data_IF_498057764961
#
_entry.id   IF_498057764961
#
_cell.length_a   1.000
_cell.length_b   1.000
_cell.length_c   1.000
_cell.angle_alpha   90.00
_cell.angle_beta   90.00
_cell.angle_gamma   90.00
#
_symmetry.space_group_name_H-M   'P 1'
#
loop_
_entity.id
_entity.type
_entity.pdbx_description
1 polymer ?
#
# COMPACT_ATOMS: atom_id res chain seq x y z
N UNK A 1 2.60 -6.00 17.48
CA UNK A 1 2.87 -5.74 16.26
C UNK A 1 3.60 -5.98 15.10
N UNK A 2 5.14 -5.93 16.04
CA UNK A 2 5.82 -6.09 15.18
C UNK A 2 6.49 -7.69 14.92
N UNK A 3 6.29 -8.21 15.71
CA UNK A 3 6.41 -9.54 15.87
C UNK A 3 5.93 -10.43 14.96
N UNK A 4 4.89 -10.06 14.76
CA UNK A 4 3.76 -10.65 13.38
C UNK A 4 4.07 -10.75 11.57
N UNK A 5 4.94 -9.87 12.08
CA UNK A 5 5.04 -9.27 10.21
C UNK A 5 6.73 -9.96 9.81
N UNK A 6 7.20 -10.46 8.80
CA UNK A 6 8.22 -10.87 8.34
C UNK A 6 9.45 -9.35 8.38
N UNK A 7 10.84 -10.03 9.20
CA UNK A 7 11.72 -8.82 9.87
C UNK A 7 12.34 -8.03 8.29
N UNK A 8 12.09 -8.56 6.81
CA UNK A 8 12.56 -7.99 5.96
C UNK A 8 11.98 -7.21 4.91
N UNK A 9 10.31 -7.38 5.61
CA UNK A 9 9.51 -6.30 5.34
C UNK A 9 9.22 -5.11 6.36
N UNK A 10 9.64 -5.39 7.73
CA UNK A 10 9.60 -4.70 8.38
C UNK A 10 10.75 -3.25 8.47
N UNK A 11 12.19 -4.15 7.76
CA UNK A 11 13.32 -3.62 7.18
C UNK A 11 12.94 -2.46 6.24
N UNK A 12 12.34 -2.84 4.72
CA UNK A 12 12.05 -2.43 3.90
C UNK A 12 10.79 -0.92 4.09
N UNK A 13 9.74 -1.35 5.51
CA UNK A 13 9.23 0.18 5.58
C UNK A 13 9.77 1.08 6.46
N UNK A 14 10.53 0.34 7.29
CA UNK A 14 11.46 1.46 7.96
C UNK A 14 12.19 2.44 6.79
N UNK A 15 12.82 1.74 5.92
CA UNK A 15 13.46 2.71 4.68
C UNK A 15 12.24 3.70 4.22
N UNK A 16 11.45 3.29 3.61
CA UNK A 16 10.26 4.16 3.21
C UNK A 16 10.25 5.07 4.20
N UNK A 17 9.73 4.85 5.33
CA UNK A 17 9.40 5.94 6.32
C UNK A 17 10.65 7.17 6.22
N UNK A 18 11.43 6.51 6.66
CA UNK A 18 13.23 7.37 6.96
C UNK A 18 13.30 8.26 5.60
N UNK A 19 13.05 7.49 4.73
CA UNK A 19 13.79 8.12 3.18
C UNK A 19 12.74 9.10 3.07
N UNK A 20 11.29 8.99 3.47
CA UNK A 20 10.17 10.31 2.88
C UNK A 20 10.16 10.88 3.68
N UNK A 21 10.66 10.48 5.08
CA UNK A 21 10.90 11.80 6.04
C UNK A 21 11.64 12.93 5.83
N UNK A 22 13.30 12.03 5.29
CA UNK A 22 14.19 12.94 5.32
C UNK A 22 13.70 14.13 3.99
N UNK A 23 13.11 14.08 3.17
CA UNK A 23 12.41 14.54 2.02
C UNK A 23 11.13 15.26 1.98
N UNK A 24 10.67 15.53 3.26
CA UNK A 24 9.60 16.25 3.26
C UNK A 24 8.10 15.54 2.55
N UNK A 25 8.52 14.16 2.51
CA UNK A 25 7.13 13.78 1.56
C UNK A 25 6.13 12.52 2.34
N UNK A 26 4.74 12.54 2.28
CA UNK A 26 3.92 12.03 2.42
C UNK A 26 3.93 10.28 1.65
N UNK A 27 3.72 9.26 2.36
CA UNK A 27 2.88 8.26 1.53
C UNK A 27 1.65 8.06 1.57
N UNK A 28 1.03 7.44 0.12
CA UNK A 28 -0.03 6.81 0.43
C UNK A 28 0.04 5.69 -0.06
N UNK A 29 -0.82 4.49 0.02
CA UNK A 29 -0.25 2.63 -1.08
C UNK A 29 -1.60 2.91 -1.23
N UNK A 30 -1.88 1.61 -2.20
CA UNK A 30 -2.94 1.01 -2.44
C UNK A 30 -2.39 -0.45 -2.98
N UNK A 31 -3.19 -1.26 -2.04
CA UNK A 31 -2.87 -2.72 -2.14
C UNK A 31 -3.96 -3.73 -2.35
N UNK A 32 -3.75 -4.60 -3.23
CA UNK A 32 -4.75 -5.69 -3.17
C UNK A 32 -4.54 -7.40 -2.78
N UNK A 33 -3.72 -7.89 -3.76
CA UNK A 33 -3.08 -9.10 -3.15
C UNK A 33 -2.81 -9.19 -1.86
N UNK A 34 -2.04 -8.03 -1.66
CA UNK A 34 -1.28 -8.34 -0.05
C UNK A 34 -2.44 -8.00 1.30
N UNK A 35 -3.57 -7.40 0.77
CA UNK A 35 -4.51 -7.37 1.56
C UNK A 35 -4.86 -6.34 2.77
N UNK A 36 -3.56 -5.83 3.13
CA UNK A 36 -3.67 -4.61 4.13
C UNK A 36 -2.43 -4.58 4.58
N UNK A 37 -1.09 -5.65 4.30
CA UNK A 37 -0.10 -6.02 4.85
C UNK A 37 1.12 -4.73 4.56
N UNK A 38 0.80 -4.26 3.48
CA UNK A 38 2.04 -2.85 3.33
C UNK A 38 1.95 -2.20 4.23
N UNK A 39 0.46 -1.88 4.52
CA UNK A 39 0.09 -0.73 4.93
C UNK A 39 0.13 -0.91 6.67
N UNK A 40 -0.19 -2.40 6.85
CA UNK A 40 0.34 -2.39 8.23
C UNK A 40 1.40 -3.10 8.93
N UNK A 41 2.90 -2.81 7.66
CA UNK A 41 4.38 -2.86 8.01
C UNK A 41 4.50 -1.14 7.65
N UNK A 42 4.19 -0.33 7.24
CA UNK A 42 4.31 0.90 7.45
C UNK A 42 3.97 1.84 8.40
N UNK A 43 2.83 1.28 9.05
CA UNK A 43 2.19 2.44 10.38
C UNK A 43 2.60 1.49 11.73
N UNK A 44 3.68 0.05 11.48
CA UNK A 44 4.19 -0.56 12.54
C UNK A 44 5.50 0.15 13.07
N UNK A 45 6.09 1.11 12.25
CA UNK A 45 7.27 1.63 12.17
C UNK A 45 7.23 2.85 13.39
N UNK A 46 7.66 3.08 14.58
CA UNK A 46 7.27 4.50 15.38
C UNK A 46 7.59 5.42 14.52
N UNK A 47 6.58 6.48 15.21
CA UNK A 47 7.06 7.83 14.29
C UNK A 47 6.27 8.04 12.55
N UNK A 48 6.15 6.76 12.63
CA UNK A 48 5.10 6.60 11.00
C UNK A 48 3.72 7.92 10.77
N UNK A 49 3.59 7.91 11.33
CA UNK A 49 2.18 8.98 11.38
C UNK A 49 2.78 10.46 10.69
N UNK A 50 3.85 10.83 10.78
CA UNK A 50 4.43 12.25 10.15
C UNK A 50 4.35 11.81 8.73
N UNK A 51 4.25 10.81 8.26
CA UNK A 51 4.61 10.19 6.81
C UNK A 51 4.29 9.17 6.09
N UNK A 52 3.07 8.30 6.60
CA UNK A 52 2.20 7.60 6.19
C UNK A 52 0.24 8.69 6.39
N UNK A 53 0.12 8.48 5.09
CA UNK A 53 -0.90 9.49 5.01
C UNK A 53 -2.32 8.54 5.05
N UNK A 54 -2.14 7.46 4.12
CA UNK A 54 -3.43 6.41 3.87
C UNK A 54 -3.43 5.54 3.17
N UNK A 55 -3.75 4.47 3.78
CA UNK A 55 -3.70 2.87 2.53
C UNK A 55 -5.06 2.56 2.02
N UNK A 56 -5.35 2.35 1.02
CA UNK A 56 -6.40 1.80 0.09
C UNK A 56 -6.16 0.10 0.43
N UNK A 57 -6.92 -0.92 0.60
CA UNK A 57 -6.76 -1.98 0.03
C UNK A 57 -8.34 -2.32 -0.96
N UNK A 58 -7.64 -2.19 -2.29
CA UNK A 58 -8.68 -2.60 -3.31
C UNK A 58 -9.22 -3.57 -3.92
N UNK A 59 -9.59 -4.54 -2.99
CA UNK A 59 -9.68 -5.67 -3.30
C UNK A 59 -10.17 -6.84 -4.48
N UNK A 60 -11.63 -6.44 -4.30
CA UNK A 60 -12.67 -6.05 -5.50
C UNK A 60 -12.24 -5.62 -6.31
N UNK A 61 -13.07 -5.81 -7.57
CA UNK A 61 -12.91 -5.06 -8.94
C UNK A 61 -13.91 -3.79 -8.45
N UNK A 62 -15.01 -4.10 -7.77
CA UNK A 62 -15.82 -2.70 -7.77
C UNK A 62 -15.17 -1.31 -6.87
N UNK A 63 -14.02 -2.19 -6.01
CA UNK A 63 -13.26 -1.09 -4.90
C UNK A 63 -12.21 -0.44 -6.15
N UNK A 64 -11.63 -1.34 -6.99
CA UNK A 64 -10.65 -0.89 -7.90
C UNK A 64 -11.14 -0.13 -8.73
N UNK A 65 -12.30 -0.34 -9.08
CA UNK A 65 -13.41 1.08 -10.37
C UNK A 65 -13.00 2.43 -9.18
N UNK A 66 -14.26 1.83 -8.04
CA UNK A 66 -14.94 3.41 -7.58
C UNK A 66 -13.78 3.73 -6.47
N UNK A 67 -12.48 3.80 -6.13
CA UNK A 67 -11.79 4.04 -4.70
C UNK A 67 -10.51 4.58 -5.84
N UNK A 68 -10.61 3.63 -6.84
CA UNK A 68 -8.60 3.91 -7.56
C UNK A 68 -9.04 4.17 -8.98
N UNK A 69 -10.38 4.60 -9.59
CA UNK A 69 -10.79 4.87 -10.85
C UNK A 69 -10.38 3.91 -12.02
N UNK A 70 -9.81 2.47 -11.73
CA UNK A 70 -9.59 1.61 -12.29
C UNK A 70 -10.80 1.17 -13.88
N UNK A 71 -10.38 1.38 -15.06
CA UNK A 71 -11.37 1.06 -15.87
C UNK A 71 -11.59 -0.59 -16.37
N UNK A 72 -13.19 -0.63 -16.06
CA UNK A 72 -13.62 -1.77 -16.21
C UNK A 72 -13.16 -2.16 -17.41
N UNK A 73 -12.86 -2.24 -18.58
CA UNK A 73 -12.64 -2.65 -19.73
C UNK A 73 -10.90 -3.27 -19.94
N UNK A 74 -10.41 -2.08 -18.49
CA UNK A 74 -9.08 -2.73 -18.50
C UNK A 74 -9.07 -4.17 -17.53
N UNK A 75 -9.99 -4.33 -16.35
CA UNK A 75 -10.13 -5.33 -15.77
C UNK A 75 -10.66 -6.42 -16.57
N UNK A 76 -11.57 -6.61 -17.32
CA UNK A 76 -12.17 -7.26 -18.43
C UNK A 76 -11.19 -7.57 -19.30
N UNK A 77 -10.61 -7.11 -19.80
CA UNK A 77 -9.63 -7.58 -20.60
C UNK A 77 -7.92 -8.01 -20.11
N UNK A 78 -7.75 -7.27 -18.83
CA UNK A 78 -6.25 -7.94 -18.75
C UNK A 78 -6.08 -8.24 -17.41
N UNK A 79 -7.32 -8.26 -16.88
CA UNK A 79 -7.73 -9.16 -15.11
C UNK A 79 -7.27 -8.15 -13.66
N UNK A 80 -7.79 -8.38 -13.48
CA UNK A 80 -7.72 -7.58 -11.33
C UNK A 80 -5.70 -7.92 -11.44
N UNK A 81 -5.48 -8.67 -11.51
CA UNK A 81 -3.72 -8.67 -11.47
C UNK A 81 -2.92 -8.68 -12.59
N UNK A 82 -3.16 -7.71 -13.21
CA UNK A 82 -1.79 -6.95 -14.53
C UNK A 82 -0.80 -6.14 -14.38
N UNK A 83 -0.53 -5.78 -15.24
CA UNK A 83 0.14 -4.46 -15.56
C UNK A 83 -0.37 -2.93 -15.33
N UNK A 84 -1.78 -3.31 -16.81
CA UNK A 84 -2.86 -2.72 -16.77
C UNK A 84 -3.50 -2.08 -15.42
N UNK A 85 -3.81 -3.00 -14.50
CA UNK A 85 -4.45 -2.71 -13.42
C UNK A 85 -3.86 -2.04 -12.87
#
# INVERSE_FOLDING_TARGET
MDDALPPELVTAARRVIEENRAKGRRVAVAESCTGGLVSAALTAIPGSSDVFEVGFTTYSNDAKMSVLGVDSNILETFGAVSIAT
#
